data_IF_271683544758
#
_entry.id   IF_271683544758
#
_cell.length_a   1.000
_cell.length_b   1.000
_cell.length_c   1.000
_cell.angle_alpha   90.00
_cell.angle_beta   90.00
_cell.angle_gamma   90.00
#
_symmetry.space_group_name_H-M   'P 1'
#
loop_
_entity.id
_entity.type
_entity.pdbx_description
1 polymer ?
#
# COMPACT_ATOMS: atom_id res chain seq x y z
N UNK A 1 21.71 -2.82 -12.23
CA UNK A 1 21.32 -1.71 -13.24
C UNK A 1 22.33 -0.45 -13.29
N UNK A 2 22.85 -0.61 -11.70
CA UNK A 2 24.15 0.53 -11.53
C UNK A 2 25.82 -0.43 -12.14
N UNK A 3 26.80 0.44 -12.59
CA UNK A 3 27.79 -0.19 -12.72
C UNK A 3 28.81 -0.68 -10.96
N UNK A 4 28.75 0.24 -10.22
CA UNK A 4 29.28 -0.34 -9.34
C UNK A 4 28.20 0.06 -8.11
N UNK A 5 28.95 -0.08 -6.58
CA UNK A 5 28.04 -0.33 -5.41
C UNK A 5 28.22 1.81 -4.99
N UNK A 6 29.41 2.32 -5.42
CA UNK A 6 29.57 3.38 -5.29
C UNK A 6 28.84 4.75 -6.07
N UNK A 7 28.36 4.27 -7.51
CA UNK A 7 27.34 4.61 -7.83
C UNK A 7 26.05 4.94 -7.94
N UNK A 8 25.76 3.63 -6.94
CA UNK A 8 24.46 3.46 -6.44
C UNK A 8 24.39 4.16 -5.86
N UNK A 9 25.40 4.06 -4.48
CA UNK A 9 24.83 4.93 -3.42
C UNK A 9 24.82 6.52 -3.60
N UNK A 10 25.73 6.94 -4.44
CA UNK A 10 25.65 8.57 -4.88
C UNK A 10 24.33 8.76 -5.24
N UNK A 11 23.92 7.65 -6.27
CA UNK A 11 22.21 8.12 -6.57
C UNK A 11 21.81 8.27 -5.87
N UNK A 12 21.65 6.86 -5.03
CA UNK A 12 20.73 6.97 -4.13
C UNK A 12 20.68 8.24 -2.80
N UNK A 13 21.55 8.42 -2.61
CA UNK A 13 21.85 9.79 -1.67
C UNK A 13 21.35 11.01 -2.35
N UNK A 14 21.76 11.86 -3.73
CA UNK A 14 21.23 12.55 -4.26
C UNK A 14 19.80 12.49 -5.29
N UNK A 15 19.02 11.52 -5.23
CA UNK A 15 17.70 11.30 -5.11
C UNK A 15 16.61 10.73 -4.46
N UNK A 16 17.56 11.02 -2.69
CA UNK A 16 16.45 10.66 -1.73
C UNK A 16 15.47 11.49 -1.89
N UNK A 17 14.10 11.12 -1.54
CA UNK A 17 13.22 12.33 -1.82
C UNK A 17 12.98 13.44 -0.92
N UNK A 18 12.79 14.65 -1.02
CA UNK A 18 13.19 15.74 -0.62
C UNK A 18 14.09 16.10 0.61
N UNK A 19 15.19 15.13 -0.12
CA UNK A 19 16.72 15.28 0.41
C UNK A 19 17.72 15.71 -0.94
N UNK A 20 16.96 16.21 -1.59
CA UNK A 20 17.89 16.65 -2.76
C UNK A 20 19.12 17.40 -2.81
N UNK A 21 20.36 17.06 -2.92
CA UNK A 21 21.56 18.13 -2.68
C UNK A 21 21.46 18.58 -4.05
N UNK A 22 22.13 20.05 -4.01
CA UNK A 22 21.87 21.10 -4.50
C UNK A 22 23.37 20.30 -5.82
N UNK A 23 23.57 21.13 -7.14
CA UNK A 23 24.45 20.64 -7.86
C UNK A 23 26.08 20.97 -7.30
N UNK A 24 25.85 22.09 -6.72
CA UNK A 24 27.21 22.39 -5.86
C UNK A 24 27.42 21.52 -4.74
N UNK A 25 26.54 21.14 -3.81
CA UNK A 25 26.85 20.02 -2.78
C UNK A 25 27.32 19.06 -3.64
N UNK A 26 26.28 18.14 -4.58
CA UNK A 26 27.23 17.26 -5.09
C UNK A 26 28.62 17.13 -5.23
N UNK A 27 29.18 18.16 -6.10
CA UNK A 27 30.65 18.50 -6.57
C UNK A 27 31.31 18.43 -5.44
N UNK A 28 30.93 19.18 -3.99
CA UNK A 28 31.71 19.35 -2.97
C UNK A 28 31.73 17.83 -2.25
N UNK A 29 30.49 17.15 -2.27
CA UNK A 29 30.78 15.75 -2.06
C UNK A 29 31.70 14.66 -3.00
N UNK A 30 31.27 14.58 -3.98
CA UNK A 30 32.16 13.87 -5.36
C UNK A 30 34.02 14.69 -5.04
N UNK A 31 34.56 15.55 -4.53
CA UNK A 31 35.73 16.14 -4.16
C UNK A 31 36.14 15.32 -3.04
N UNK A 32 34.82 15.73 -2.23
CA UNK A 32 35.86 15.20 -1.13
C UNK A 32 35.78 13.13 -0.97
N UNK A 33 35.11 12.95 -1.59
CA UNK A 33 35.51 11.42 -1.80
C UNK A 33 36.77 11.04 -3.19
N UNK A 34 36.63 11.80 -3.71
CA UNK A 34 38.30 11.61 -4.67
C UNK A 34 39.46 12.22 -3.54
N UNK A 35 39.66 12.96 -2.89
CA UNK A 35 40.86 13.46 -1.44
C UNK A 35 40.68 12.21 -0.51
N UNK A 36 39.89 11.38 -0.42
CA UNK A 36 39.49 10.50 0.37
C UNK A 36 40.26 8.91 -0.07
N UNK A 37 40.70 8.92 -1.39
CA UNK A 37 40.90 7.99 -2.15
C UNK A 37 40.19 6.96 -2.58
N UNK A 38 38.91 7.22 -2.78
CA UNK A 38 37.90 5.62 -2.98
C UNK A 38 38.23 5.71 -4.50
N UNK A 39 38.02 4.77 -4.77
CA UNK A 39 37.68 4.00 -6.35
C UNK A 39 36.70 3.94 -6.63
N UNK A 40 36.64 4.23 -8.15
CA UNK A 40 35.34 4.28 -8.71
C UNK A 40 34.06 5.34 -8.54
N UNK A 41 34.73 6.33 -8.15
CA UNK A 41 34.12 7.60 -8.09
C UNK A 41 33.75 8.43 -9.08
N UNK A 42 32.39 8.28 -9.60
CA UNK A 42 31.85 8.90 -11.06
C UNK A 42 32.29 10.73 -11.31
N UNK A 43 32.63 11.34 -12.31
CA UNK A 43 32.53 12.72 -12.26
C UNK A 43 31.38 13.08 -12.04
N UNK A 44 30.73 14.37 -11.92
CA UNK A 44 29.43 15.31 -11.57
C UNK A 44 28.55 14.58 -13.51
N UNK A 45 29.21 14.73 -14.56
CA UNK A 45 28.52 14.46 -15.76
C UNK A 45 28.65 12.86 -16.16
N UNK A 46 29.14 12.02 -15.67
CA UNK A 46 28.78 10.49 -15.42
C UNK A 46 28.20 10.24 -14.57
N UNK A 47 27.51 10.95 -13.89
CA UNK A 47 26.37 10.73 -12.61
C UNK A 47 25.44 11.03 -13.23
N UNK A 48 25.54 12.53 -13.79
CA UNK A 48 24.01 12.47 -14.23
C UNK A 48 23.33 12.37 -15.39
N UNK A 49 24.25 11.48 -16.52
CA UNK A 49 24.53 10.46 -17.52
C UNK A 49 23.61 9.25 -17.07
N UNK A 50 24.11 8.79 -16.50
CA UNK A 50 23.63 7.34 -15.40
C UNK A 50 22.07 8.16 -14.78
N UNK A 51 22.04 9.05 -14.29
CA UNK A 51 20.57 9.30 -13.90
C UNK A 51 19.63 9.36 -14.62
N UNK A 52 20.21 10.04 -15.57
CA UNK A 52 19.19 10.39 -17.01
C UNK A 52 18.68 8.94 -17.74
N UNK A 53 19.81 8.34 -17.74
CA UNK A 53 19.35 6.54 -18.23
C UNK A 53 18.38 5.81 -17.34
N UNK A 54 18.97 5.85 -15.96
CA UNK A 54 18.22 5.51 -15.11
C UNK A 54 16.69 6.26 -15.02
N UNK A 55 16.62 7.19 -14.86
CA UNK A 55 15.15 8.26 -15.18
C UNK A 55 14.56 7.50 -16.14
N UNK A 56 14.64 7.91 -17.48
CA UNK A 56 14.49 7.02 -18.93
C UNK A 56 13.86 5.94 -18.10
N UNK A 57 14.70 4.82 -17.51
CA UNK A 57 13.89 3.59 -17.16
C UNK A 57 13.00 3.11 -16.38
N UNK A 58 12.89 4.25 -15.58
CA UNK A 58 12.44 4.15 -14.35
C UNK A 58 11.09 5.28 -14.07
N UNK A 59 11.09 6.58 -14.80
CA UNK A 59 10.24 7.49 -14.98
C UNK A 59 9.20 7.14 -14.97
N UNK A 60 7.85 7.63 -14.66
CA UNK A 60 6.77 7.10 -14.77
C UNK A 60 6.00 8.70 -14.99
N UNK A 61 5.57 9.07 -16.63
CA UNK A 61 5.00 9.55 -17.18
C UNK A 61 3.59 10.04 -16.53
N UNK A 62 3.22 10.87 -16.24
CA UNK A 62 2.28 11.61 -15.83
C UNK A 62 1.01 11.16 -17.35
N UNK A 63 -0.03 10.23 -17.00
CA UNK A 63 -1.16 10.32 -18.05
C UNK A 63 -1.84 11.37 -18.60
N UNK A 64 -1.81 11.93 -19.70
CA UNK A 64 -3.08 12.96 -19.87
C UNK A 64 -4.69 12.47 -19.83
N UNK A 65 -5.61 13.25 -19.29
CA UNK A 65 -6.80 13.14 -19.32
C UNK A 65 -7.89 14.35 -19.80
N UNK A 66 -8.78 14.14 -20.15
CA UNK A 66 -9.53 15.06 -20.74
C UNK A 66 -11.18 14.47 -19.98
N UNK A 67 -11.21 15.74 -19.16
CA UNK A 67 -12.42 15.64 -18.42
C UNK A 67 -14.32 15.76 -19.72
N UNK A 68 -15.17 14.94 -19.02
CA UNK A 68 -16.33 15.61 -19.83
C UNK A 68 -16.70 17.18 -19.93
N UNK A 69 -16.18 18.00 -19.40
CA UNK A 69 -16.46 19.58 -19.77
C UNK A 69 -15.13 19.84 -20.70
N UNK A 70 -14.15 19.07 -21.08
CA UNK A 70 -13.22 19.31 -22.01
C UNK A 70 -12.00 19.80 -21.74
N UNK A 71 -11.56 19.78 -20.06
CA UNK A 71 -10.72 20.28 -19.55
C UNK A 71 -9.33 19.11 -19.59
N UNK A 72 -8.08 19.56 -19.77
CA UNK A 72 -6.99 18.99 -19.82
C UNK A 72 -6.38 18.53 -18.90
N UNK A 73 -5.95 17.58 -17.78
CA UNK A 73 -5.18 17.72 -16.72
C UNK A 73 -4.60 16.24 -16.80
N UNK A 74 -3.19 16.08 -16.46
CA UNK A 74 -2.28 14.97 -15.79
C UNK A 74 -2.53 14.57 -14.65
N UNK A 75 -2.72 13.40 -14.58
CA UNK A 75 -2.23 12.21 -13.33
C UNK A 75 -1.45 11.19 -13.27
N UNK A 76 -0.66 11.20 -11.88
CA UNK A 76 0.29 10.06 -12.28
C UNK A 76 -0.17 8.75 -11.77
N UNK A 77 0.47 7.82 -12.30
CA UNK A 77 -0.01 6.51 -12.40
C UNK A 77 -0.24 6.29 -10.54
N UNK A 78 -1.01 6.07 -9.86
CA UNK A 78 -1.16 5.66 -8.58
C UNK A 78 -0.73 4.20 -8.56
N UNK A 79 -0.58 3.39 -9.48
CA UNK A 79 -0.26 1.80 -8.99
C UNK A 79 1.17 2.08 -8.73
N UNK A 80 1.83 2.49 -9.74
CA UNK A 80 3.37 2.67 -9.43
C UNK A 80 3.81 3.61 -8.21
N UNK A 81 2.86 4.24 -7.82
CA UNK A 81 3.27 5.44 -6.59
C UNK A 81 2.58 4.22 -5.36
N UNK A 82 1.79 3.13 -5.68
CA UNK A 82 1.93 2.59 -4.47
C UNK A 82 2.47 1.18 -3.97
N UNK A 83 3.21 1.07 -5.42
CA UNK A 83 4.44 0.01 -5.61
C UNK A 83 5.42 0.85 -4.96
N UNK A 84 5.41 2.00 -5.44
CA UNK A 84 6.84 2.47 -4.34
C UNK A 84 7.63 2.31 -2.78
N UNK A 85 5.58 2.67 -2.73
CA UNK A 85 5.28 2.61 -1.21
C UNK A 85 6.04 1.15 -0.66
N UNK A 86 5.57 0.32 -1.12
CA UNK A 86 5.26 -1.10 -0.58
C UNK A 86 6.95 -1.31 -0.38
N UNK A 87 7.70 -1.16 -1.60
CA UNK A 87 9.22 -1.45 -1.95
C UNK A 87 9.85 -0.43 -0.83
N UNK A 88 9.73 0.46 -0.12
CA UNK A 88 10.44 1.09 0.92
C UNK A 88 10.43 0.11 2.25
N UNK A 89 11.37 0.87 3.17
CA UNK A 89 11.76 0.41 4.87
C UNK A 89 10.53 0.70 5.27
N UNK A 90 9.53 1.39 4.70
CA UNK A 90 8.16 1.29 6.02
C UNK A 90 7.34 0.14 5.80
N UNK A 91 7.67 -1.10 5.32
CA UNK A 91 6.45 -1.73 5.28
C UNK A 91 6.58 -2.89 6.64
N UNK A 92 7.26 -2.53 7.48
CA UNK A 92 7.22 -3.01 9.15
C UNK A 92 6.44 -2.36 9.65
N UNK A 93 6.25 -0.83 9.56
CA UNK A 93 4.89 -0.21 10.07
C UNK A 93 3.67 -0.32 9.69
N UNK A 94 3.52 -1.39 8.01
CA UNK A 94 2.35 -0.87 7.34
C UNK A 94 1.33 -1.89 8.62
N UNK A 95 -0.18 -1.09 9.17
CA UNK A 95 -1.16 -2.17 9.25
C UNK A 95 -1.88 -2.14 8.08
N UNK A 96 -2.28 -3.67 8.32
CA UNK A 96 -3.68 -3.82 6.77
C UNK A 96 -4.91 -4.21 7.74
N UNK A 97 -4.36 -4.55 9.14
CA UNK A 97 -5.96 -4.93 9.78
C UNK A 97 -6.59 -3.70 10.77
N UNK A 98 -8.19 -3.50 11.14
CA UNK A 98 -8.31 -2.95 11.79
C UNK A 98 -8.05 -3.19 13.30
N UNK A 99 -8.18 -2.53 14.53
CA UNK A 99 -7.93 -2.83 16.13
C UNK A 99 -9.23 -1.96 16.85
N UNK A 100 -9.82 -3.47 17.41
CA UNK A 100 -10.13 -2.97 18.35
C UNK A 100 -9.63 -2.59 20.19
N UNK A 101 -9.91 -1.03 20.40
CA UNK A 101 -8.59 -0.77 21.54
C UNK A 101 -10.00 -0.76 22.94
N UNK A 102 -10.93 -1.44 22.43
CA UNK A 102 -11.82 -1.93 23.45
C UNK A 102 -12.50 -0.55 24.42
N UNK A 103 -12.77 0.38 23.89
CA UNK A 103 -12.84 1.33 24.96
C UNK A 103 -11.95 2.76 24.90
N UNK A 104 -10.81 2.10 24.78
CA UNK A 104 -9.20 3.28 24.96
C UNK A 104 -9.48 4.16 23.87
N UNK A 105 -8.77 5.21 24.24
CA UNK A 105 -8.55 6.59 23.22
C UNK A 105 -8.00 5.98 21.95
N UNK A 106 -8.30 6.31 20.95
CA UNK A 106 -7.69 5.72 19.61
C UNK A 106 -6.16 6.70 19.40
N UNK A 107 -5.53 6.94 18.80
CA UNK A 107 -4.31 6.97 18.15
C UNK A 107 -3.99 6.96 17.00
N UNK A 108 -4.79 6.02 16.30
CA UNK A 108 -4.44 5.37 14.74
C UNK A 108 -6.01 5.14 14.12
N UNK A 109 -5.56 5.88 12.89
CA UNK A 109 -6.71 5.77 11.56
C UNK A 109 -7.35 4.10 11.68
N UNK A 110 -6.55 3.10 11.87
CA UNK A 110 -7.07 1.65 11.80
C UNK A 110 -7.90 1.99 13.14
N UNK A 111 -7.51 1.83 14.26
CA UNK A 111 -8.66 2.24 15.57
C UNK A 111 -9.89 2.52 15.57
N UNK A 112 -10.08 4.03 14.14
CA UNK A 112 -11.44 4.25 14.40
C UNK A 112 -12.40 3.88 13.90
N UNK A 113 -13.51 3.59 14.31
CA UNK A 113 -14.96 3.08 13.85
C UNK A 113 -15.24 3.09 12.42
N UNK A 114 -14.62 4.35 11.84
CA UNK A 114 -14.78 4.01 10.52
C UNK A 114 -13.93 3.07 9.19
N UNK A 115 -12.98 2.18 10.18
CA UNK A 115 -12.90 1.15 9.59
C UNK A 115 -13.50 -0.53 9.91
N UNK A 116 -14.60 -0.19 10.96
CA UNK A 116 -15.50 -1.15 11.08
C UNK A 116 -16.43 -1.15 10.45
N UNK A 117 -16.94 0.23 9.61
CA UNK A 117 -18.12 -0.01 8.75
C UNK A 117 -17.84 -0.32 7.35
N UNK A 118 -17.00 -0.82 7.05
CA UNK A 118 -16.63 -1.42 5.88
C UNK A 118 -16.88 -3.11 5.78
N UNK A 119 -16.95 -3.23 4.67
CA UNK A 119 -17.76 -4.60 5.19
C UNK A 119 -16.16 -5.96 4.91
N UNK A 120 -16.37 -6.39 5.58
CA UNK A 120 -15.32 -7.42 5.63
C UNK A 120 -14.21 -7.96 4.43
N UNK A 121 -15.39 -8.27 3.75
CA UNK A 121 -14.71 -8.26 1.90
C UNK A 121 -13.90 -7.09 1.13
N UNK A 122 -14.13 -5.91 1.63
CA UNK A 122 -13.06 -4.85 1.53
C UNK A 122 -12.19 -4.43 2.48
N UNK A 123 -12.08 -5.13 3.34
CA UNK A 123 -10.71 -5.41 4.37
C UNK A 123 -9.96 -6.27 3.95
N UNK A 124 -8.88 -6.51 4.17
CA UNK A 124 -7.85 -7.31 4.15
C UNK A 124 -8.75 -8.78 4.68
N UNK A 125 -8.81 -9.54 3.63
CA UNK A 125 -9.05 -11.03 3.59
C UNK A 125 -8.98 -11.98 3.85
N UNK A 126 -7.77 -12.08 4.25
CA UNK A 126 -6.62 -12.79 4.54
C UNK A 126 -5.59 -12.94 5.44
N UNK A 127 -5.14 -14.16 6.58
CA UNK A 127 -3.90 -13.59 7.08
C UNK A 127 -2.77 -14.76 6.93
N UNK A 128 -2.07 -15.09 7.21
CA UNK A 128 -0.42 -16.17 7.08
C UNK A 128 -0.20 -16.36 8.02
N UNK A 129 -0.33 -17.66 8.53
CA UNK A 129 0.14 -18.64 9.93
C UNK A 129 1.16 -19.46 9.50
N UNK A 130 2.14 -19.90 9.84
CA UNK A 130 2.86 -20.54 9.25
C UNK A 130 3.47 -20.64 7.61
N UNK A 131 2.90 -21.84 6.68
CA UNK A 131 2.99 -21.60 5.77
C UNK A 131 1.88 -22.08 4.86
N UNK A 132 0.89 -21.41 6.01
CA UNK A 132 -0.68 -21.54 5.03
C UNK A 132 -1.27 -20.38 5.36
N UNK A 133 -1.89 -20.36 4.08
CA UNK A 133 -2.92 -19.12 4.15
C UNK A 133 -4.29 -19.21 4.66
N UNK A 134 -5.22 -18.12 5.25
CA UNK A 134 -6.43 -18.45 5.74
C UNK A 134 -7.27 -17.33 5.44
N UNK A 135 -8.52 -17.15 4.66
CA UNK A 135 -9.33 -16.65 4.17
C UNK A 135 -10.45 -16.45 5.10
N UNK A 136 -11.35 -15.02 5.03
CA UNK A 136 -12.47 -15.17 5.19
C UNK A 136 -13.25 -15.50 4.79
N UNK A 137 -14.63 -15.81 5.24
CA UNK A 137 -15.39 -17.14 4.59
C UNK A 137 -14.91 -18.20 4.07
N UNK A 138 -13.93 -18.63 4.67
CA UNK A 138 -13.56 -20.18 4.36
C UNK A 138 -13.62 -21.51 5.62
N UNK A 139 -13.48 -22.53 5.51
CA UNK A 139 -13.91 -23.53 6.79
C UNK A 139 -12.04 -23.56 6.91
N UNK A 140 -12.09 -23.76 8.07
CA UNK A 140 -10.75 -23.84 8.75
C UNK A 140 -11.14 -24.58 10.04
N UNK A 141 -10.05 -25.56 10.09
CA UNK A 141 -9.67 -26.18 11.28
C UNK A 141 -9.20 -25.84 12.62
N UNK A 142 -9.40 -25.37 13.60
CA UNK A 142 -8.24 -25.03 15.11
C UNK A 142 -7.53 -26.05 15.77
N UNK A 143 -6.60 -26.11 16.47
CA UNK A 143 -6.20 -26.37 17.44
C UNK A 143 -7.15 -27.92 18.10
N UNK A 144 -7.74 -27.53 18.37
CA UNK A 144 -8.73 -28.43 19.24
C UNK A 144 -9.61 -29.29 18.50
N UNK A 145 -9.55 -29.60 16.98
CA UNK A 145 -10.00 -29.90 16.00
C UNK A 145 -11.52 -29.24 15.53
N UNK A 146 -12.41 -28.32 16.26
CA UNK A 146 -13.82 -27.43 15.58
C UNK A 146 -13.08 -27.11 14.72
N UNK A 147 -13.96 -27.15 13.67
CA UNK A 147 -14.19 -26.78 12.30
C UNK A 147 -15.04 -25.32 12.18
N UNK A 148 -14.58 -24.01 12.27
CA UNK A 148 -15.06 -22.97 11.97
C UNK A 148 -14.65 -21.86 10.63
N UNK A 149 -15.73 -21.08 10.49
CA UNK A 149 -15.74 -20.14 9.29
C UNK A 149 -15.72 -18.65 9.79
N UNK A 150 -14.52 -18.32 9.73
CA UNK A 150 -13.90 -16.77 10.33
C UNK A 150 -14.69 -16.09 9.44
N UNK A 151 -15.12 -14.94 9.66
CA UNK A 151 -15.94 -13.40 8.88
C UNK A 151 -15.44 -12.43 9.35
N UNK A 152 -14.64 -12.06 10.12
CA UNK A 152 -13.76 -10.92 9.55
C UNK A 152 -12.24 -11.13 10.56
N UNK A 153 -11.61 -10.01 10.31
CA UNK A 153 -10.00 -9.78 10.75
C UNK A 153 -9.70 -9.11 11.61
N UNK A 154 -9.37 -8.84 12.83
CA UNK A 154 -9.59 -7.31 13.33
C UNK A 154 -8.37 -7.72 14.70
N UNK A 155 -7.65 -6.80 14.95
CA UNK A 155 -5.88 -7.06 15.97
C UNK A 155 -7.03 -6.50 17.32
N UNK A 156 -6.71 -7.41 18.92
CA UNK A 156 -7.46 -7.25 19.63
C UNK A 156 -6.18 -7.07 20.77
N UNK A 157 -5.50 -6.17 21.61
CA UNK A 157 -4.78 -6.60 22.75
C UNK A 157 -3.29 -6.85 21.64
N UNK A 158 -3.25 -6.28 20.69
CA UNK A 158 -2.11 -6.80 19.92
C UNK A 158 -1.78 -8.54 19.03
N UNK A 159 -2.87 -8.74 19.32
CA UNK A 159 -3.12 -10.15 18.64
C UNK A 159 -3.93 -10.22 17.75
N UNK A 160 -3.72 -10.56 16.35
CA UNK A 160 -4.79 -10.95 15.42
C UNK A 160 -5.65 -12.09 15.94
N UNK A 161 -7.27 -12.01 15.53
CA UNK A 161 -8.25 -11.84 15.96
C UNK A 161 -9.27 -12.43 14.42
N UNK A 162 -10.28 -13.20 14.79
CA UNK A 162 -11.78 -13.30 13.62
C UNK A 162 -12.58 -13.55 14.78
N UNK A 163 -13.73 -12.95 14.10
CA UNK A 163 -15.33 -13.15 14.81
C UNK A 163 -15.92 -14.37 14.01
N UNK A 164 -15.46 -15.25 14.51
CA UNK A 164 -16.10 -16.98 13.80
C UNK A 164 -17.59 -17.38 13.93
N UNK A 165 -18.02 -18.15 12.82
CA UNK A 165 -18.97 -19.02 13.10
C UNK A 165 -18.72 -20.27 13.02
N UNK A 166 -19.10 -21.06 14.19
CA UNK A 166 -18.77 -22.72 14.32
C UNK A 166 -19.20 -23.78 13.30
N UNK A 167 -19.12 -24.74 12.54
CA UNK A 167 -19.54 -24.69 11.62
C UNK A 167 -20.37 -26.12 12.15
N UNK A 168 -21.86 -26.10 12.39
CA UNK A 168 -22.63 -26.68 12.68
C UNK A 168 -23.81 -26.86 12.02
N UNK A 169 -24.65 -27.93 12.16
CA UNK A 169 -25.70 -28.60 11.84
C UNK A 169 -27.00 -27.23 12.28
N UNK A 170 -27.10 -26.52 13.01
CA UNK A 170 -28.35 -25.88 13.68
C UNK A 170 -27.88 -24.45 12.86
N UNK A 171 -29.02 -23.82 12.68
CA UNK A 171 -28.80 -22.35 11.45
C UNK A 171 -28.65 -21.02 12.18
N UNK A 172 -28.36 -21.23 13.63
CA UNK A 172 -28.07 -19.95 14.64
C UNK A 172 -26.84 -20.49 15.04
N UNK A 173 -25.58 -20.31 14.62
CA UNK A 173 -24.64 -20.09 15.43
C UNK A 173 -24.04 -18.81 15.67
N UNK A 174 -23.95 -18.52 17.69
CA UNK A 174 -23.20 -17.52 17.65
C UNK A 174 -22.03 -17.23 17.07
N UNK A 175 -21.57 -16.15 16.89
CA UNK A 175 -19.91 -15.61 16.70
C UNK A 175 -19.62 -15.89 17.73
N UNK A 176 -18.21 -16.43 17.79
CA UNK A 176 -17.19 -16.48 19.03
C UNK A 176 -15.91 -15.68 18.83
N UNK A 177 -15.15 -15.04 19.02
CA UNK A 177 -13.90 -13.87 18.83
C UNK A 177 -13.00 -15.61 19.50
N UNK A 178 -12.25 -15.64 18.16
CA UNK A 178 -11.06 -16.90 18.10
C UNK A 178 -9.38 -16.20 17.90
N UNK A 179 -8.72 -16.61 18.53
CA UNK A 179 -7.43 -15.62 18.06
C UNK A 179 -6.62 -16.79 17.28
N UNK A 180 -6.14 -15.99 15.69
CA UNK A 180 -5.32 -16.62 14.80
C UNK A 180 -4.59 -17.52 15.26
N UNK A 181 -4.06 -17.25 16.16
CA UNK A 181 -2.77 -18.57 16.72
C UNK A 181 -3.49 -20.02 17.30
N UNK A 182 -4.76 -19.56 17.34
CA UNK A 182 -5.40 -21.56 17.60
C UNK A 182 -5.49 -22.08 15.80
N UNK A 183 -5.59 -21.41 14.57
CA UNK A 183 -5.92 -21.68 13.92
C UNK A 183 -4.73 -23.18 13.29
N UNK A 184 -5.29 -23.62 12.69
CA UNK A 184 -4.40 -25.00 12.23
C UNK A 184 -4.33 -25.52 10.66
N UNK A 185 -5.49 -25.54 10.27
CA UNK A 185 -5.56 -26.04 8.99
C UNK A 185 -6.70 -25.67 7.81
N UNK A 186 -5.56 -24.42 6.92
CA UNK A 186 -7.29 -24.29 5.45
C UNK A 186 -7.95 -25.04 4.91
N UNK A 187 -8.63 -24.26 4.35
CA UNK A 187 -9.26 -24.98 3.60
C UNK A 187 -8.69 -26.08 2.62
N UNK A 188 -7.68 -25.74 1.83
CA UNK A 188 -6.91 -26.55 1.31
C UNK A 188 -6.47 -27.73 1.57
N UNK A 189 -5.98 -27.64 2.54
CA UNK A 189 -5.46 -28.82 3.81
C UNK A 189 -6.55 -29.56 4.03
N UNK A 190 -7.54 -29.20 4.56
CA UNK A 190 -9.10 -30.43 5.05
C UNK A 190 -9.46 -30.83 3.77
N UNK A 191 -9.80 -30.32 2.56
CA UNK A 191 -10.26 -30.55 1.45
C UNK A 191 -9.32 -31.98 0.75
N UNK A 192 -7.76 -31.59 0.96
CA UNK A 192 -7.25 -33.02 0.27
C UNK A 192 -7.15 -33.92 1.25
N UNK A 193 -7.93 -34.52 2.42
CA UNK A 193 -8.40 -35.37 3.17
C UNK A 193 -10.17 -35.71 2.71
N UNK A 194 -10.56 -35.08 2.02
CA UNK A 194 -12.03 -35.22 1.70
C UNK A 194 -11.75 -35.88 0.18
N UNK A 195 -13.05 -37.15 -0.30
CA UNK A 195 -12.79 -37.56 -1.14
C UNK A 195 -14.10 -36.85 -2.67
N UNK A 196 -14.83 -36.14 -1.98
CA UNK A 196 -15.84 -35.48 -2.14
C UNK A 196 -15.99 -34.19 -2.04
N UNK A 197 -15.34 -33.13 -2.64
CA UNK A 197 -14.89 -31.65 -1.61
C UNK A 197 -15.86 -30.78 -2.16
N UNK A 198 -16.52 -30.60 -1.77
CA UNK A 198 -17.17 -28.86 -1.74
C UNK A 198 -17.09 -28.04 -2.34
N UNK A 199 -17.79 -27.46 -3.85
CA UNK A 199 -16.87 -26.40 -4.02
C UNK A 199 -16.80 -25.02 -3.49
N UNK A 200 -15.53 -24.86 -2.92
CA UNK A 200 -15.61 -23.27 -2.76
C UNK A 200 -14.30 -22.94 -2.89
N UNK A 201 -13.66 -22.87 -3.89
CA UNK A 201 -12.59 -22.11 -3.84
C UNK A 201 -12.94 -20.33 -3.72
N UNK A 202 -13.20 -19.49 -2.79
CA UNK A 202 -12.71 -18.24 -2.29
C UNK A 202 -12.30 -17.86 -3.82
N UNK A 203 -13.16 -16.94 -4.33
CA UNK A 203 -12.43 -15.98 -5.94
C UNK A 203 -11.52 -15.40 -5.70
N UNK A 204 -11.07 -15.55 -4.68
CA UNK A 204 -9.77 -14.11 -4.02
C UNK A 204 -8.31 -15.12 -4.27
N UNK A 205 -8.64 -16.72 -4.55
CA UNK A 205 -7.26 -17.90 -4.50
C UNK A 205 -6.52 -17.77 -6.15
N UNK A 206 -7.81 -17.17 -6.64
CA UNK A 206 -7.39 -17.30 -8.59
C UNK A 206 -7.09 -15.78 -8.58
N UNK A 207 -7.05 -15.09 -7.64
CA UNK A 207 -6.89 -13.24 -7.78
C UNK A 207 -5.16 -13.33 -7.31
N UNK A 208 -5.21 -14.03 -6.27
CA UNK A 208 -3.91 -14.52 -5.35
C UNK A 208 -2.71 -14.88 -6.14
N UNK A 209 -3.10 -16.43 -6.65
CA UNK A 209 -1.85 -17.12 -7.57
C UNK A 209 -1.20 -17.59 -6.02
N UNK A 210 -1.11 -17.88 -4.98
CA UNK A 210 -0.69 -17.95 -4.23
C UNK A 210 0.34 -17.11 -3.22
N UNK A 211 -0.10 -16.11 -3.70
CA UNK A 211 0.33 -14.79 -3.13
C UNK A 211 -0.87 -14.38 -1.75
N UNK A 212 0.40 -13.37 -0.72
CA UNK A 212 -0.40 -13.21 0.08
C UNK A 212 -1.62 -11.73 0.12
N UNK A 213 -2.57 -11.61 -0.04
CA UNK A 213 -3.64 -10.30 -0.12
C UNK A 213 -3.68 -9.30 1.24
N UNK A 214 -3.73 -8.65 0.52
CA UNK A 214 -3.40 -7.29 1.51
C UNK A 214 -4.81 -5.99 0.67
N UNK A 215 -5.19 -5.36 1.81
CA UNK A 215 -5.84 -4.13 1.37
C UNK A 215 -5.28 -3.26 2.28
N UNK A 216 -4.94 -1.94 1.34
CA UNK A 216 -4.31 -0.63 1.52
C UNK A 216 -5.46 0.53 1.56
N UNK A 217 -5.74 1.21 2.82
CA UNK A 217 -6.61 2.10 2.93
C UNK A 217 -5.57 3.52 2.23
N UNK A 218 -6.18 3.97 1.21
CA UNK A 218 -5.33 5.49 0.32
C UNK A 218 -6.37 6.20 0.19
N UNK A 219 -6.44 7.25 1.18
CA UNK A 219 -7.04 8.67 1.42
C UNK A 219 -7.07 8.89 0.41
N UNK A 220 -7.51 10.05 -0.73
CA UNK A 220 -7.54 10.53 -1.90
C UNK A 220 -8.41 11.98 -1.14
N UNK A 221 -7.91 13.01 -1.71
CA UNK A 221 -8.32 14.44 -1.43
C UNK A 221 -7.94 15.39 -2.09
N UNK A 222 -8.77 16.76 -2.29
CA UNK A 222 -8.22 17.72 -3.10
C UNK A 222 -8.14 19.16 -1.98
N UNK A 223 -6.96 19.87 -2.78
CA UNK A 223 -6.65 20.85 -2.10
C UNK A 223 -6.63 21.97 -2.93
N UNK A 224 -7.43 23.21 -2.47
CA UNK A 224 -7.47 24.89 -3.44
C UNK A 224 -5.92 25.45 -2.87
N UNK A 225 -5.25 25.25 -3.89
CA UNK A 225 -3.66 25.78 -3.32
C UNK A 225 -3.58 27.62 -3.80
N UNK A 226 -4.70 27.70 -4.44
CA UNK A 226 -5.01 29.35 -4.91
C UNK A 226 -4.70 30.47 -4.16
N UNK A 227 -4.39 30.31 -2.87
CA UNK A 227 -4.42 31.02 -1.64
C UNK A 227 -2.55 30.98 -1.27
N UNK A 228 -1.92 30.12 -1.69
CA UNK A 228 -0.45 30.16 -1.24
C UNK A 228 0.42 31.38 -1.97
N UNK A 229 0.93 32.18 -1.01
CA UNK A 229 1.56 33.27 -1.19
C UNK A 229 2.56 33.75 -2.31
N UNK A 230 3.06 32.35 -2.90
CA UNK A 230 4.36 32.26 -3.99
C UNK A 230 3.49 32.16 -5.23
N UNK A 231 2.03 31.72 -5.29
CA UNK A 231 1.13 31.12 -6.52
C UNK A 231 -0.11 31.94 -6.15
N UNK A 232 0.11 33.53 -5.67
CA UNK A 232 -1.48 34.58 -5.66
C UNK A 232 -1.87 35.06 -6.91
N UNK A 233 -2.87 34.67 -7.04
CA UNK A 233 -3.87 34.58 -8.37
C UNK A 233 -3.74 33.32 -9.54
N UNK A 234 -3.05 32.14 -9.54
CA UNK A 234 -2.88 31.25 -10.01
C UNK A 234 -3.66 30.05 -9.24
N UNK A 235 -5.04 29.57 -9.69
CA UNK A 235 -5.95 28.95 -9.28
C UNK A 235 -5.14 27.43 -10.08
N UNK A 236 -5.05 26.52 -9.08
CA UNK A 236 -4.21 25.31 -8.93
C UNK A 236 -5.60 24.27 -7.96
N UNK A 237 -5.96 23.54 -8.38
CA UNK A 237 -6.82 22.19 -7.72
C UNK A 237 -5.69 21.03 -7.78
N UNK A 238 -5.19 20.65 -6.65
CA UNK A 238 -4.12 19.54 -6.02
C UNK A 238 -5.08 18.36 -5.61
N UNK A 239 -4.69 17.17 -6.27
CA UNK A 239 -5.40 16.02 -5.51
C UNK A 239 -3.76 15.17 -4.67
N UNK A 240 -3.89 14.98 -3.59
CA UNK A 240 -3.24 14.36 -2.97
C UNK A 240 -3.39 12.76 -2.72
N UNK A 241 -2.50 12.03 -1.92
CA UNK A 241 -3.00 10.49 -1.50
C UNK A 241 -2.09 10.48 -0.23
N UNK A 242 -2.60 9.44 0.65
CA UNK A 242 -1.57 9.48 1.63
C UNK A 242 -2.26 7.39 1.81
N UNK A 243 -0.84 7.06 2.85
CA UNK A 243 -1.56 5.36 3.08
C UNK A 243 -1.90 5.93 4.92
N UNK A 244 -3.41 5.34 4.93
CA UNK A 244 -3.91 5.37 6.00
C UNK A 244 -3.30 3.93 7.01
N UNK A 245 -2.72 2.99 7.00
CA UNK A 245 -1.69 2.07 7.35
C UNK A 245 -0.65 2.29 8.07
N UNK A 246 -0.14 3.81 7.27
CA UNK A 246 1.40 4.36 8.37
C UNK A 246 0.95 4.66 9.68
N UNK A 247 1.84 4.67 10.54
CA UNK A 247 1.40 5.50 11.72
C UNK A 247 1.04 6.81 11.78
N UNK A 248 0.44 7.03 12.34
CA UNK A 248 0.08 8.68 12.91
C UNK A 248 1.34 9.63 12.36
N UNK A 249 2.40 9.61 13.10
CA UNK A 249 3.46 9.84 13.56
C UNK A 249 4.23 10.16 12.28
N UNK A 250 3.75 9.00 11.55
CA UNK A 250 4.99 9.04 9.85
C UNK A 250 3.71 9.63 9.13
N UNK A 251 2.62 9.81 9.03
CA UNK A 251 1.34 10.33 8.11
C UNK A 251 1.36 11.90 8.72
N UNK A 252 2.04 12.54 9.83
CA UNK A 252 2.40 13.81 10.10
C UNK A 252 3.69 14.64 9.39
N UNK A 253 4.26 13.91 8.58
CA UNK A 253 5.76 14.54 7.84
C UNK A 253 5.02 14.05 6.45
N UNK A 254 5.54 15.79 5.77
CA UNK A 254 5.48 15.80 4.29
C UNK A 254 5.73 14.91 3.33
N UNK A 255 7.14 13.82 3.47
CA UNK A 255 7.56 12.49 2.91
C UNK A 255 6.17 11.69 2.52
N UNK A 256 5.15 11.72 3.31
CA UNK A 256 3.74 10.35 3.17
C UNK A 256 3.10 11.11 2.72
N UNK A 257 2.71 12.58 2.15
CA UNK A 257 2.13 13.13 1.39
C UNK A 257 2.00 13.21 -0.07
N UNK A 258 1.58 12.40 -0.92
CA UNK A 258 2.14 12.33 -2.69
C UNK A 258 1.13 13.03 -3.35
N UNK A 259 1.83 13.30 -4.40
CA UNK A 259 1.63 14.08 -5.13
C UNK A 259 0.48 13.62 -6.38
N UNK A 260 -0.66 13.64 -6.61
CA UNK A 260 -1.08 12.92 -7.68
C UNK A 260 -1.68 13.41 -9.09
N UNK A 261 -1.95 14.56 -8.98
CA UNK A 261 -3.16 15.79 -10.17
C UNK A 261 -2.56 16.39 -9.88
N UNK A 262 -2.90 17.78 -10.47
CA UNK A 262 -2.57 18.97 -10.56
C UNK A 262 -3.82 19.50 -11.78
N UNK A 263 -4.37 20.51 -11.54
CA UNK A 263 -5.17 21.26 -12.73
C UNK A 263 -5.34 22.44 -12.33
N UNK A 264 -5.29 23.97 -13.08
CA UNK A 264 -5.57 25.15 -13.42
C UNK A 264 -6.86 25.21 -13.23
N UNK A 265 -7.93 24.40 -14.61
CA UNK A 265 -8.90 24.53 -14.82
C UNK A 265 -9.94 23.27 -14.65
N UNK A 266 -9.41 22.08 -14.14
CA UNK A 266 -10.17 20.73 -13.77
C UNK A 266 -10.54 20.88 -12.41
N UNK A 267 -11.75 20.93 -12.18
CA UNK A 267 -11.78 20.63 -10.54
C UNK A 267 -11.80 19.48 -9.77
N UNK A 268 -12.00 19.09 -8.71
CA UNK A 268 -11.45 17.99 -8.03
C UNK A 268 -12.15 16.85 -8.37
N UNK A 269 -13.51 16.88 -8.09
CA UNK A 269 -14.51 15.53 -9.01
C UNK A 269 -13.77 15.46 -10.16
N UNK A 270 -13.42 16.04 -11.46
CA UNK A 270 -13.40 16.03 -12.67
C UNK A 270 -11.84 15.15 -12.64
N UNK A 271 -11.09 15.62 -11.47
CA UNK A 271 -9.28 14.54 -11.64
C UNK A 271 -10.23 13.41 -10.78
N UNK A 272 -10.72 13.50 -9.96
CA UNK A 272 -11.25 11.76 -9.20
C UNK A 272 -12.40 11.29 -10.13
N UNK A 273 -12.77 11.33 -10.90
CA UNK A 273 -12.96 10.46 -12.24
C UNK A 273 -12.11 10.08 -12.81
N UNK A 274 -10.61 10.61 -13.34
CA UNK A 274 -9.91 9.85 -13.71
C UNK A 274 -9.00 8.66 -12.80
N UNK A 275 -9.37 8.97 -11.97
CA UNK A 275 -8.18 8.41 -10.69
C UNK A 275 -9.37 7.34 -10.64
N UNK A 276 -10.64 7.79 -10.38
CA UNK A 276 -11.90 6.25 -9.86
C UNK A 276 -11.43 4.90 -11.47
N UNK A 277 -11.25 5.40 -12.25
CA UNK A 277 -10.93 5.14 -14.02
C UNK A 277 -9.70 4.21 -13.68
N UNK A 278 -8.75 4.71 -13.22
CA UNK A 278 -7.26 3.93 -12.69
C UNK A 278 -7.31 3.01 -11.55
N UNK A 279 -8.29 3.12 -10.84
CA UNK A 279 -8.37 2.04 -9.99
C UNK A 279 -9.32 0.57 -9.95
N UNK A 280 -10.45 1.37 -10.99
CA UNK A 280 -11.19 0.26 -11.54
C UNK A 280 -10.29 -1.00 -12.46
N UNK A 281 -9.22 -0.72 -12.98
CA UNK A 281 -8.60 -0.97 -13.91
C UNK A 281 -7.73 -2.62 -12.56
N UNK A 282 -7.43 -2.15 -11.27
CA UNK A 282 -6.15 -2.54 -10.76
C UNK A 282 -6.99 -3.35 -9.50
N UNK A 283 -8.06 -3.37 -9.36
CA UNK A 283 -9.06 -4.56 -8.57
C UNK A 283 -8.45 -5.91 -8.97
N UNK A 284 -7.72 -6.05 -9.94
CA UNK A 284 -7.28 -7.23 -10.47
C UNK A 284 -5.97 -8.04 -10.39
N UNK A 285 -4.90 -6.82 -9.68
CA UNK A 285 -3.13 -7.05 -9.69
C UNK A 285 -2.79 -7.17 -8.55
N UNK A 286 -3.03 -8.72 -7.86
CA UNK A 286 -1.76 -9.15 -6.88
C UNK A 286 -0.75 -8.48 -6.68
N UNK A 287 -0.29 -7.27 -5.84
CA UNK A 287 1.24 -7.06 -5.80
C UNK A 287 1.93 -7.97 -4.72
N UNK A 288 2.66 -8.87 -5.38
CA UNK A 288 3.48 -10.13 -5.06
C UNK A 288 4.59 -9.21 -4.61
N UNK A 289 5.02 -9.16 -3.42
CA UNK A 289 6.06 -9.05 -2.35
C UNK A 289 6.64 -10.40 -2.22
N UNK A 290 7.54 -10.76 -3.11
CA UNK A 290 8.61 -11.86 -2.81
C UNK A 290 9.41 -11.38 -1.71
N UNK A 291 9.66 -11.64 -0.67
CA UNK A 291 10.93 -12.00 0.41
C UNK A 291 11.64 -12.40 0.04
#
# INVERSE_FOLDING_TARGET
>A
PYPNKTVMLLDIIDNLPQLHLSTSQLHIFLWLLHELGLCNVPSYDTSHDIQKTLHDKCRNEPIPYKSTAGNIFYVNDIHQSISRILFFFYSKHLQFYPEDTGGNAISEVWQANRWKEFDPSDLTPMFSHGHRQFYINEVTQLHDGRMVLPRNLIKYKNELCSDCSVVSISPVCPLERITTSSFQYNYEDIIYTDCNPPVMPNPLHSLAEGDDLFVIMIPLWGDDVSGNKSKQYNKHINIYMENSSLPGQLLQQEYFVWFVSTSPNATSPEQFSALHDQIKYVSVSAFCLLY
#
